data_IF_057372160007
#
_entry.id   IF_057372160007
#
_cell.length_a   1.000
_cell.length_b   1.000
_cell.length_c   1.000
_cell.angle_alpha   90.00
_cell.angle_beta   90.00
_cell.angle_gamma   90.00
#
_symmetry.space_group_name_H-M   'P 1'
#
loop_
_entity.id
_entity.type
_entity.pdbx_description
1 polymer ?
#
# COMPACT_ATOMS: atom_id res chain seq x y z
N UNK A 1 -11.43 -5.20 4.59
CA UNK A 1 -12.42 -4.47 5.49
C UNK A 1 -11.77 -2.73 5.17
N UNK A 2 -10.46 -2.60 5.31
CA UNK A 2 -9.25 -1.28 5.38
C UNK A 2 -9.36 -1.16 3.98
N UNK A 3 -9.36 -1.98 3.27
CA UNK A 3 -8.74 -1.70 1.97
C UNK A 3 -10.39 -0.67 0.92
N UNK A 4 -11.49 -1.27 1.44
CA UNK A 4 -12.72 -1.02 0.97
C UNK A 4 -13.45 0.19 1.42
N UNK A 5 -13.28 0.39 2.87
CA UNK A 5 -13.57 1.73 3.01
C UNK A 5 -13.88 3.02 2.03
N UNK A 6 -12.79 3.44 1.95
CA UNK A 6 -12.87 4.52 0.65
C UNK A 6 -13.23 3.95 -0.73
N UNK A 7 -13.21 3.02 -0.97
CA UNK A 7 -14.46 2.81 -2.09
C UNK A 7 -15.63 2.76 -1.90
N UNK A 8 -16.18 2.31 -0.68
CA UNK A 8 -17.44 2.67 -0.25
C UNK A 8 -18.05 4.18 -0.10
N UNK A 9 -16.81 4.72 0.67
CA UNK A 9 -17.19 6.16 1.05
C UNK A 9 -17.67 6.75 -0.41
N UNK A 10 -16.62 6.77 -1.18
CA UNK A 10 -16.81 6.95 -3.00
C UNK A 10 -18.23 6.68 -3.17
N UNK A 11 -19.08 5.87 -3.06
CA UNK A 11 -20.04 5.22 -3.56
C UNK A 11 -19.92 4.08 -4.32
N UNK A 12 -18.35 3.05 -4.35
CA UNK A 12 -18.49 2.23 -5.23
C UNK A 12 -18.98 1.02 -4.35
N UNK A 13 -20.06 0.16 -5.39
CA UNK A 13 -19.93 -1.20 -5.00
C UNK A 13 -18.99 -2.38 -4.95
N UNK A 14 -18.74 -2.53 -3.27
CA UNK A 14 -18.15 -3.86 -3.50
C UNK A 14 -17.89 -4.69 -3.18
N UNK A 15 -17.82 -5.79 -4.31
CA UNK A 15 -17.75 -7.66 -4.10
C UNK A 15 -16.93 -8.12 -3.47
N UNK A 16 -16.75 -8.87 -2.13
CA UNK A 16 -15.61 -9.90 -2.07
C UNK A 16 -16.29 -11.11 -1.67
N UNK A 17 -15.44 -12.19 -1.79
CA UNK A 17 -15.76 -13.49 -2.09
C UNK A 17 -15.15 -14.35 -2.42
N UNK A 18 -15.18 -15.88 -2.36
CA UNK A 18 -15.06 -17.30 -3.00
C UNK A 18 -15.14 -17.74 -4.34
N UNK A 19 -16.71 -17.10 -4.65
CA UNK A 19 -17.51 -17.82 -5.82
C UNK A 19 -17.57 -16.53 -6.79
N UNK A 20 -16.65 -16.43 -7.35
CA UNK A 20 -16.51 -15.52 -8.82
C UNK A 20 -17.21 -15.63 -9.38
N UNK A 21 -18.07 -16.04 -9.92
CA UNK A 21 -19.52 -16.78 -10.71
C UNK A 21 -20.18 -16.16 -10.54
N UNK A 22 -21.03 -16.49 -9.31
CA UNK A 22 -21.89 -15.49 -8.26
C UNK A 22 -21.39 -13.96 -8.04
N UNK A 23 -20.37 -13.85 -8.03
CA UNK A 23 -20.00 -12.35 -7.81
C UNK A 23 -20.52 -11.54 -8.77
N UNK A 24 -19.67 -12.19 -10.43
CA UNK A 24 -19.75 -11.41 -11.68
C UNK A 24 -21.45 -11.25 -12.16
N UNK A 25 -22.15 -12.38 -11.74
CA UNK A 25 -24.04 -12.74 -11.94
C UNK A 25 -24.79 -11.85 -11.32
N UNK A 26 -23.94 -11.43 -9.74
CA UNK A 26 -24.92 -10.54 -9.08
C UNK A 26 -24.24 -8.26 -9.57
N UNK A 27 -23.24 -8.53 -9.82
CA UNK A 27 -22.62 -7.38 -10.52
C UNK A 27 -23.18 -6.99 -11.46
N UNK A 28 -23.25 -7.41 -12.49
CA UNK A 28 -23.74 -7.11 -14.03
C UNK A 28 -24.90 -6.84 -13.58
N UNK A 29 -26.08 -7.30 -12.66
CA UNK A 29 -27.45 -6.53 -12.85
C UNK A 29 -27.50 -4.82 -12.47
N UNK A 30 -26.30 -4.59 -11.14
CA UNK A 30 -26.35 -3.42 -10.67
C UNK A 30 -25.44 -2.28 -11.46
N UNK A 31 -24.21 -2.76 -12.06
CA UNK A 31 -23.52 -1.83 -12.53
C UNK A 31 -22.88 -2.35 -14.43
N UNK A 32 -22.76 -1.15 -14.98
CA UNK A 32 -22.16 -0.84 -16.46
C UNK A 32 -20.68 -1.46 -16.55
N UNK A 33 -19.84 -1.61 -15.22
CA UNK A 33 -18.48 -1.58 -15.47
C UNK A 33 -18.33 -2.13 -14.17
N UNK A 34 -17.26 -3.62 -14.17
CA UNK A 34 -17.04 -4.49 -13.23
C UNK A 34 -15.42 -4.49 -13.77
N UNK A 35 -15.10 -3.90 -12.36
CA UNK A 35 -13.28 -3.37 -12.47
C UNK A 35 -12.98 -4.91 -11.42
N UNK A 36 -12.00 -5.80 -11.61
CA UNK A 36 -11.56 -7.30 -10.97
C UNK A 36 -10.01 -6.58 -10.33
N UNK A 37 -10.42 -6.05 -9.67
CA UNK A 37 -8.61 -6.29 -8.57
C UNK A 37 -8.00 -6.95 -8.07
N UNK A 38 -6.99 -7.26 -8.40
CA UNK A 38 -6.10 -8.37 -8.10
C UNK A 38 -4.57 -8.01 -7.71
N UNK A 39 -3.34 -8.82 -7.02
CA UNK A 39 -2.53 -8.71 -6.97
C UNK A 39 -1.97 -9.13 -8.20
N UNK A 40 -0.36 -8.83 -8.26
CA UNK A 40 0.27 -8.37 -9.89
C UNK A 40 0.44 -10.32 -9.78
N UNK A 41 0.30 -11.05 -8.50
CA UNK A 41 0.51 -12.22 -8.40
C UNK A 41 -0.61 -13.16 -8.87
N UNK A 42 -1.90 -12.97 -9.20
CA UNK A 42 -3.36 -13.25 -9.34
C UNK A 42 -3.43 -12.89 -10.94
N UNK A 43 -4.09 -14.07 -11.41
CA UNK A 43 -5.00 -14.16 -12.47
C UNK A 43 -6.28 -13.62 -12.41
N UNK A 44 -6.99 -13.05 -13.31
CA UNK A 44 -8.48 -13.05 -13.41
C UNK A 44 -9.00 -14.00 -13.99
N UNK A 45 -9.72 -14.13 -13.14
CA UNK A 45 -11.15 -15.41 -13.22
C UNK A 45 -11.82 -14.88 -14.74
N UNK A 46 -12.07 -14.04 -14.75
CA UNK A 46 -13.14 -13.26 -15.54
C UNK A 46 -12.37 -12.88 -17.08
N UNK A 47 -13.24 -13.16 -18.54
CA UNK A 47 -12.45 -12.94 -19.52
C UNK A 47 -12.86 -10.99 -19.40
N UNK A 48 -11.40 -10.33 -19.49
CA UNK A 48 -11.87 -8.96 -19.58
C UNK A 48 -11.73 -8.60 -20.83
N UNK A 49 -12.46 -7.09 -20.84
CA UNK A 49 -12.21 -6.29 -21.97
C UNK A 49 -10.97 -5.27 -22.46
N UNK A 50 -10.20 -5.44 -21.31
CA UNK A 50 -9.28 -4.49 -20.70
C UNK A 50 -8.44 -5.33 -19.89
N UNK A 51 -7.65 -5.14 -19.75
CA UNK A 51 -6.40 -5.64 -19.01
C UNK A 51 -5.31 -4.76 -18.69
N UNK A 52 -5.32 -4.07 -17.53
CA UNK A 52 -4.33 -3.14 -17.06
C UNK A 52 -3.40 -3.62 -15.85
N UNK A 53 -2.30 -3.70 -16.08
CA UNK A 53 -0.70 -4.26 -14.98
C UNK A 53 -0.32 -2.54 -14.27
N UNK A 54 0.15 -2.89 -13.45
CA UNK A 54 0.95 -1.27 -12.78
C UNK A 54 2.11 -2.33 -12.34
N UNK A 55 3.31 -1.35 -12.72
CA UNK A 55 5.11 -2.17 -12.38
C UNK A 55 5.43 -0.45 -11.94
N UNK A 56 6.26 -0.96 -10.85
CA UNK A 56 7.05 -0.25 -9.50
C UNK A 56 8.60 -0.24 -10.32
N UNK A 57 8.88 0.99 -10.32
CA UNK A 57 10.37 1.30 -11.07
C UNK A 57 11.35 1.40 -9.72
N UNK A 58 10.46 1.46 -8.29
CA UNK A 58 11.90 0.98 -7.38
C UNK A 58 12.18 -0.18 -7.04
N UNK A 59 11.86 -0.98 -7.82
CA UNK A 59 12.13 -2.90 -8.19
C UNK A 59 12.45 -2.97 -9.70
N UNK A 60 13.12 -2.72 -10.16
CA UNK A 60 13.58 -3.01 -11.80
C UNK A 60 13.48 -4.28 -11.89
N UNK A 61 13.10 -5.01 -12.61
CA UNK A 61 13.34 -6.37 -13.51
C UNK A 61 12.09 -7.27 -12.76
N UNK A 62 11.57 -6.98 -11.63
CA UNK A 62 10.33 -7.59 -10.82
C UNK A 62 9.58 -7.55 -11.95
N UNK A 63 9.03 -6.68 -12.90
CA UNK A 63 7.85 -7.30 -14.13
C UNK A 63 8.23 -8.41 -14.96
N UNK A 64 9.64 -8.45 -15.03
CA UNK A 64 9.97 -10.07 -15.68
C UNK A 64 10.53 -11.32 -14.96
N UNK A 65 11.10 -11.24 -13.80
CA UNK A 65 11.39 -11.95 -12.85
C UNK A 65 10.38 -12.57 -11.98
N UNK A 66 9.36 -12.16 -11.84
CA UNK A 66 8.63 -12.81 -10.48
C UNK A 66 7.37 -13.36 -11.59
N UNK A 67 7.21 -14.74 -11.48
CA UNK A 67 5.72 -15.27 -12.17
C UNK A 67 4.49 -15.12 -10.59
N UNK A 68 3.63 -15.05 -10.98
CA UNK A 68 2.71 -14.49 -12.27
C UNK A 68 2.73 -13.31 -13.24
N UNK A 69 3.80 -12.63 -12.24
CA UNK A 69 3.30 -10.88 -12.68
C UNK A 69 4.08 -10.71 -13.76
N UNK A 70 4.91 -11.21 -14.43
CA UNK A 70 6.08 -11.49 -15.44
C UNK A 70 4.83 -12.22 -16.49
N UNK A 71 3.87 -13.08 -16.30
CA UNK A 71 2.80 -13.32 -17.47
C UNK A 71 1.55 -12.56 -17.75
N UNK A 72 0.96 -11.74 -16.86
CA UNK A 72 0.42 -10.56 -16.47
C UNK A 72 0.87 -9.53 -17.42
N UNK A 73 2.33 -8.86 -17.18
CA UNK A 73 2.90 -8.33 -18.08
C UNK A 73 2.86 -8.54 -19.62
N UNK A 74 3.01 -9.66 -19.81
CA UNK A 74 3.02 -10.17 -21.69
C UNK A 74 1.64 -10.00 -21.96
N UNK A 75 -0.03 -10.12 -21.29
CA UNK A 75 -1.01 -10.44 -21.28
C UNK A 75 -1.71 -9.38 -21.15
N UNK A 76 -0.94 -8.00 -20.73
CA UNK A 76 -1.73 -6.84 -20.28
C UNK A 76 -2.05 -5.52 -21.75
N UNK A 77 -3.01 -5.15 -21.63
CA UNK A 77 -3.30 -3.99 -23.15
C UNK A 77 -2.79 -2.45 -23.10
N UNK A 78 -2.75 -2.33 -21.46
CA UNK A 78 -2.02 -1.02 -21.02
C UNK A 78 -1.22 -1.61 -19.64
N UNK A 79 -0.07 -0.83 -19.85
CA UNK A 79 0.96 -0.81 -18.63
C UNK A 79 1.10 -0.10 -17.97
N UNK A 80 0.83 0.71 -16.63
CA UNK A 80 1.13 1.91 -16.14
C UNK A 80 2.48 1.75 -15.42
N UNK A 81 3.63 2.14 -15.66
CA UNK A 81 4.84 2.39 -14.73
C UNK A 81 4.20 3.47 -13.74
N UNK A 82 3.84 3.42 -12.31
CA UNK A 82 3.47 3.99 -11.60
C UNK A 82 4.89 4.21 -10.40
N UNK A 83 4.14 5.69 -9.99
CA UNK A 83 5.44 6.18 -8.68
C UNK A 83 6.85 6.74 -9.58
N UNK A 84 7.01 7.41 -10.56
CA UNK A 84 7.78 7.89 -11.65
C UNK A 84 8.48 8.95 -10.94
N UNK A 85 7.71 9.53 -9.74
CA UNK A 85 8.00 10.91 -9.41
C UNK A 85 8.81 10.86 -8.46
N UNK A 86 9.30 9.88 -8.28
CA UNK A 86 9.77 9.09 -6.36
C UNK A 86 10.99 8.03 -6.69
N UNK A 87 10.68 7.55 -7.79
CA UNK A 87 11.70 6.65 -8.33
C UNK A 87 13.44 6.96 -9.02
N UNK A 88 14.40 6.39 -9.22
CA UNK A 88 15.16 6.83 -10.01
C UNK A 88 14.82 6.96 -11.17
N UNK A 89 15.22 7.93 -12.42
CA UNK A 89 14.76 8.12 -13.42
C UNK A 89 15.74 7.18 -14.49
N UNK A 90 16.99 6.37 -14.17
CA UNK A 90 17.82 4.95 -14.46
C UNK A 90 16.59 3.85 -14.46
N UNK A 91 16.00 3.85 -13.43
CA UNK A 91 15.00 2.79 -12.99
C UNK A 91 13.92 2.84 -13.74
N UNK A 92 12.87 3.89 -13.88
CA UNK A 92 11.90 4.06 -14.74
C UNK A 92 12.26 3.65 -16.12
N UNK A 93 13.80 3.84 -17.02
CA UNK A 93 14.16 3.75 -17.97
C UNK A 93 14.47 2.33 -18.43
N UNK A 94 14.92 1.41 -17.38
CA UNK A 94 14.98 0.15 -17.28
C UNK A 94 13.94 -0.60 -17.04
N UNK A 95 12.44 -0.36 -16.86
CA UNK A 95 11.40 -1.10 -16.71
C UNK A 95 10.47 -0.88 -17.59
N UNK A 96 10.79 0.30 -18.28
CA UNK A 96 10.35 1.05 -19.31
C UNK A 96 10.60 -0.16 -21.00
N UNK A 97 12.21 -0.69 -20.80
CA UNK A 97 12.90 -1.30 -21.86
C UNK A 97 12.49 -2.66 -21.86
N UNK A 98 12.24 -2.93 -20.18
CA UNK A 98 12.27 -4.39 -20.31
C UNK A 98 10.53 -4.79 -20.46
N UNK A 99 9.68 -3.99 -19.72
CA UNK A 99 8.16 -4.17 -20.68
C UNK A 99 8.55 -3.59 -22.29
N UNK A 100 8.87 -3.38 -22.61
CA UNK A 100 8.72 -3.12 -24.55
C UNK A 100 9.46 -4.28 -25.11
N UNK A 101 10.08 -4.85 -24.42
CA UNK A 101 10.57 -6.75 -24.67
C UNK A 101 9.66 -7.91 -24.57
N UNK A 102 8.83 -7.71 -23.00
CA UNK A 102 8.15 -8.46 -22.91
C UNK A 102 6.45 -8.34 -23.68
N UNK A 103 6.49 -7.14 -23.88
CA UNK A 103 5.05 -6.75 -24.55
C UNK A 103 5.17 -5.55 -25.11
N UNK A 104 5.63 -6.06 -26.67
CA UNK A 104 5.67 -4.50 -27.64
C UNK A 104 4.30 -4.28 -28.09
N UNK A 105 3.31 -4.58 -27.81
CA UNK A 105 1.75 -4.29 -28.18
C UNK A 105 1.09 -3.06 -26.85
N UNK A 106 1.58 -3.32 -25.66
CA UNK A 106 0.94 -3.04 -24.79
C UNK A 106 1.09 -1.07 -25.22
N UNK A 107 -0.08 -0.53 -24.18
CA UNK A 107 -0.01 0.71 -24.21
C UNK A 107 1.10 0.82 -22.83
N UNK A 108 2.33 1.64 -22.94
CA UNK A 108 2.84 2.42 -21.58
C UNK A 108 2.43 3.73 -21.04
N UNK A 109 1.91 3.50 -19.78
CA UNK A 109 1.53 5.06 -19.31
C UNK A 109 2.96 5.43 -18.35
N UNK A 110 3.54 6.43 -18.04
CA UNK A 110 3.76 6.75 -16.72
C UNK A 110 3.22 7.86 -15.65
N UNK A 111 3.49 7.45 -14.47
CA UNK A 111 2.26 7.93 -13.90
C UNK A 111 2.89 8.35 -12.83
N UNK A 112 2.71 9.33 -11.66
CA UNK A 112 3.41 10.19 -11.02
C UNK A 112 2.21 9.62 -9.54
N UNK A 113 2.77 8.98 -8.32
CA UNK A 113 1.65 8.96 -7.27
C UNK A 113 2.07 10.20 -6.20
N UNK A 114 1.31 10.87 -6.22
CA UNK A 114 2.31 12.11 -5.49
C UNK A 114 1.61 11.64 -4.13
N UNK A 115 2.82 11.85 -3.32
CA UNK A 115 1.96 12.14 -1.76
C UNK A 115 1.49 13.61 -1.52
N UNK A 116 -0.01 13.05 -0.63
CA UNK A 116 -0.86 13.76 0.44
C UNK A 116 -0.84 13.43 1.86
N UNK A 117 -0.84 15.12 2.15
CA UNK A 117 -0.96 14.79 3.70
C UNK A 117 -2.28 15.90 4.01
N UNK A 118 -2.89 15.79 4.77
CA UNK A 118 -3.86 17.29 5.68
C UNK A 118 -3.16 17.69 5.72
N UNK A 119 -2.24 18.03 6.23
CA UNK A 119 -1.45 19.47 7.02
C UNK A 119 0.10 18.88 7.26
N UNK A 120 0.42 19.25 5.89
CA UNK A 120 2.38 19.39 5.58
C UNK A 120 2.80 20.01 6.95
N UNK A 121 2.17 21.40 7.61
CA UNK A 121 2.96 22.25 8.20
C UNK A 121 3.05 21.20 9.39
N UNK A 122 1.99 20.84 10.40
CA UNK A 122 2.15 20.72 11.33
C UNK A 122 3.26 19.72 11.59
N UNK A 123 4.03 18.75 10.47
CA UNK A 123 4.77 18.07 10.60
C UNK A 123 6.61 18.73 10.63
N UNK A 124 6.85 19.74 10.38
CA UNK A 124 8.08 20.72 10.20
C UNK A 124 8.25 21.01 11.79
N UNK A 125 9.77 20.72 11.82
CA UNK A 125 10.33 20.38 13.24
C UNK A 125 10.03 19.51 14.32
N UNK A 126 8.90 18.33 14.31
CA UNK A 126 8.02 17.63 15.56
C UNK A 126 9.02 16.42 15.46
N UNK A 127 9.05 16.12 16.55
CA UNK A 127 9.33 14.34 16.65
C UNK A 127 7.56 13.41 16.77
N UNK A 128 8.17 12.71 15.63
CA UNK A 128 6.92 12.04 14.98
C UNK A 128 6.64 10.80 15.13
N UNK A 129 5.65 9.91 15.47
CA UNK A 129 5.28 8.50 15.25
C UNK A 129 4.76 8.18 13.99
N UNK A 130 5.43 7.31 13.06
CA UNK A 130 4.76 7.00 12.27
C UNK A 130 4.38 5.30 11.92
N UNK A 131 3.17 5.46 11.68
CA UNK A 131 2.15 4.21 11.24
C UNK A 131 1.98 4.30 9.68
N UNK A 132 2.66 2.57 9.41
CA UNK A 132 1.86 2.29 8.31
C UNK A 132 1.30 1.34 8.37
N UNK A 133 0.73 0.53 7.19
CA UNK A 133 0.03 -0.71 6.24
C UNK A 133 1.10 -1.83 6.90
N UNK A 134 0.40 -2.53 7.92
CA UNK A 134 1.05 -3.41 8.69
C UNK A 134 1.40 -5.06 7.23
N UNK A 135 0.71 -5.33 6.55
CA UNK A 135 0.97 -6.37 5.09
C UNK A 135 1.94 -5.53 4.47
N UNK A 136 2.26 -4.51 3.80
CA UNK A 136 3.39 -4.17 3.33
C UNK A 136 4.62 -3.93 3.67
N UNK A 137 4.60 -3.87 5.67
CA UNK A 137 5.63 -3.89 5.90
C UNK A 137 6.45 -5.90 6.19
N UNK A 138 5.18 -5.94 6.43
CA UNK A 138 5.75 -7.72 6.65
C UNK A 138 5.55 -8.63 5.85
N UNK A 139 4.94 -8.23 4.64
CA UNK A 139 4.94 -9.18 4.05
C UNK A 139 5.48 -8.61 2.41
N UNK A 140 5.57 -7.55 1.98
CA UNK A 140 5.98 -6.91 1.31
C UNK A 140 7.76 -6.55 1.45
N UNK A 141 7.99 -6.86 2.39
CA UNK A 141 9.81 -6.83 2.73
C UNK A 141 10.01 -5.17 2.54
N UNK A 142 9.35 -3.96 3.10
CA UNK A 142 9.71 -2.63 2.58
C UNK A 142 9.61 -2.48 4.07
N UNK A 143 10.86 -1.61 3.89
CA UNK A 143 11.46 -0.76 5.53
C UNK A 143 10.49 0.07 5.85
N UNK A 144 9.97 0.63 4.86
CA UNK A 144 8.85 2.03 5.23
C UNK A 144 8.24 2.10 4.09
N UNK A 145 7.03 3.17 4.37
CA UNK A 145 6.31 3.75 3.14
C UNK A 145 5.76 4.75 3.21
N UNK A 146 4.57 5.19 3.09
CA UNK A 146 4.38 6.64 2.43
C UNK A 146 4.08 8.00 3.43
N UNK A 147 3.99 7.11 5.13
CA UNK A 147 4.07 8.26 6.21
C UNK A 147 5.55 8.28 6.53
N UNK A 148 6.46 7.49 6.42
CA UNK A 148 7.89 8.02 6.49
C UNK A 148 8.55 8.81 5.26
N UNK A 149 8.13 8.64 4.82
CA UNK A 149 8.45 9.42 3.37
C UNK A 149 8.07 11.19 3.39
N UNK A 150 6.62 10.96 4.03
CA UNK A 150 6.13 12.56 4.54
C UNK A 150 6.42 13.07 5.51
N UNK A 151 7.24 11.95 6.76
CA UNK A 151 8.05 12.69 7.58
C UNK A 151 9.35 13.43 7.04
N UNK A 152 10.49 12.77 6.36
CA UNK A 152 11.29 12.98 5.61
C UNK A 152 10.93 14.69 4.91
N UNK A 153 10.15 14.16 4.10
CA UNK A 153 9.55 15.42 2.95
C UNK A 153 9.19 16.76 3.70
N UNK A 154 8.50 16.64 4.62
CA UNK A 154 7.95 17.65 5.11
C UNK A 154 8.45 18.21 6.81
N UNK A 155 9.69 17.98 6.94
CA UNK A 155 11.09 18.16 7.73
C UNK A 155 10.71 17.76 8.92
N UNK A 156 10.22 16.57 9.48
CA UNK A 156 9.76 16.12 11.22
C UNK A 156 11.62 16.11 11.56
N UNK A 157 11.34 16.60 12.84
CA UNK A 157 12.88 16.98 13.63
C UNK A 157 13.23 15.11 13.35
N UNK A 158 12.61 14.22 14.15
CA UNK A 158 12.54 13.05 14.81
C UNK A 158 11.36 12.10 13.85
N UNK A 159 11.98 10.86 13.54
CA UNK A 159 11.13 9.99 13.61
C UNK A 159 11.58 8.60 14.60
N UNK A 160 10.08 8.70 16.05
CA UNK A 160 10.65 7.89 16.93
C UNK A 160 10.44 6.44 16.53
N UNK A 161 11.30 6.13 16.54
CA UNK A 161 11.69 4.02 16.82
C UNK A 161 10.38 3.99 18.20
N UNK A 162 9.26 3.40 17.49
CA UNK A 162 8.06 2.57 18.39
C UNK A 162 8.84 1.43 19.21
N UNK A 163 9.39 0.64 19.01
CA UNK A 163 10.34 -0.66 19.41
C UNK A 163 10.45 -0.44 20.85
N UNK A 164 10.76 0.53 21.40
CA UNK A 164 10.78 0.91 23.31
C UNK A 164 9.42 0.77 24.19
N UNK A 165 8.95 1.15 23.00
CA UNK A 165 7.10 1.40 23.64
C UNK A 165 6.45 0.24 23.35
N UNK A 166 6.61 -0.90 22.31
CA UNK A 166 6.05 -1.60 22.36
C UNK A 166 5.52 -2.40 22.88
N UNK A 167 4.18 -2.97 22.95
CA UNK A 167 3.51 -3.69 23.63
C UNK A 167 3.06 -4.70 23.27
N UNK A 168 3.07 -6.33 23.64
CA UNK A 168 2.52 -7.66 23.75
C UNK A 168 2.47 -8.09 22.14
N UNK A 169 1.66 -7.77 21.50
CA UNK A 169 1.19 -8.60 19.97
C UNK A 169 2.40 -7.59 19.27
N UNK A 170 2.57 -6.69 19.29
CA UNK A 170 2.89 -5.03 18.87
C UNK A 170 4.83 -5.73 18.56
N UNK A 171 4.72 -5.60 19.92
CA UNK A 171 6.55 -6.47 19.96
C UNK A 171 6.71 -7.35 19.67
N UNK A 172 6.07 -8.72 19.47
CA UNK A 172 6.16 -10.02 18.56
C UNK A 172 6.12 -9.63 17.55
N UNK A 173 5.42 -8.92 16.71
CA UNK A 173 5.55 -8.39 15.10
C UNK A 173 7.23 -7.84 15.13
N UNK A 174 7.23 -7.00 15.84
CA UNK A 174 8.78 -6.60 15.39
C UNK A 174 10.41 -7.76 15.78
N UNK A 175 9.27 -8.63 16.63
CA UNK A 175 10.52 -9.80 16.95
C UNK A 175 10.45 -11.07 15.55
N UNK A 176 9.46 -10.95 15.01
CA UNK A 176 9.08 -11.75 14.07
C UNK A 176 9.64 -11.27 12.91
N UNK A 177 9.31 -9.86 12.17
CA UNK A 177 9.93 -9.22 11.46
C UNK A 177 10.80 -8.09 11.57
N UNK A 178 12.26 -8.32 12.00
CA UNK A 178 13.05 -7.61 12.63
C UNK A 178 13.45 -6.22 11.26
N UNK A 179 13.67 -6.53 10.32
CA UNK A 179 13.84 -5.45 9.11
C UNK A 179 12.59 -4.19 9.05
N UNK A 180 12.29 -4.08 9.37
CA UNK A 180 11.15 -3.23 10.09
C UNK A 180 11.65 -1.92 10.19
N UNK A 181 11.40 -0.81 9.13
CA UNK A 181 12.16 0.18 9.85
C UNK A 181 11.67 0.75 11.31
N UNK A 182 12.04 2.54 11.51
CA UNK A 182 11.68 2.99 12.69
C UNK A 182 9.99 3.27 13.03
N UNK A 183 9.35 2.61 12.06
CA UNK A 183 7.37 3.16 11.41
C UNK A 183 6.66 1.77 12.90
N UNK A 184 5.76 2.37 12.83
CA UNK A 184 4.44 1.39 13.61
C UNK A 184 3.74 0.24 12.74
N UNK A 185 3.89 -0.66 12.66
CA UNK A 185 3.04 -1.59 11.50
C UNK A 185 1.69 -1.54 12.10
N UNK A 186 1.00 -0.51 11.44
CA UNK A 186 -0.78 -1.33 11.79
C UNK A 186 -1.34 -2.50 11.39
N UNK A 187 -1.32 -3.21 12.88
CA UNK A 187 -1.66 -4.58 13.13
C UNK A 187 -3.23 -3.96 14.17
N UNK A 188 -4.39 -4.78 13.52
CA UNK A 188 -5.30 -4.53 14.28
C UNK A 188 -6.97 -5.46 13.64
N UNK A 189 -6.28 -6.92 13.57
CA UNK A 189 -7.36 -7.87 13.02
C UNK A 189 -8.21 -8.25 13.83
N UNK A 190 -7.90 -7.79 15.69
CA UNK A 190 -8.71 -7.87 16.17
C UNK A 190 -8.73 -7.39 17.45
N UNK A 191 -9.93 -7.72 18.67
CA UNK A 191 -9.84 -6.41 19.37
C UNK A 191 -8.21 -6.38 20.44
N UNK A 192 -7.95 -7.68 20.75
CA UNK A 192 -6.40 -7.34 21.70
C UNK A 192 -5.43 -6.25 20.72
N UNK A 193 -5.33 -6.96 19.40
CA UNK A 193 -4.32 -6.43 18.66
C UNK A 193 -4.61 -4.92 18.35
N UNK A 194 -5.98 -4.31 18.25
CA UNK A 194 -6.37 -2.66 17.97
C UNK A 194 -6.01 -2.31 19.61
N UNK A 195 -5.88 -3.16 21.11
CA UNK A 195 -5.62 -2.44 21.76
C UNK A 195 -4.10 -2.48 22.25
N UNK A 196 -3.72 -3.37 21.87
CA UNK A 196 -1.96 -2.84 22.37
C UNK A 196 -1.31 -2.52 21.28
N UNK A 197 -1.89 -2.30 19.97
CA UNK A 197 -1.61 -0.95 18.98
C UNK A 197 -2.14 0.89 19.94
N UNK A 198 -3.23 0.70 20.37
CA UNK A 198 -3.85 2.12 21.11
C UNK A 198 -2.20 2.23 22.07
N UNK A 199 -2.71 1.25 22.97
CA UNK A 199 -1.41 1.23 23.70
C UNK A 199 0.40 1.64 23.69
N UNK A 200 0.67 1.14 22.06
CA UNK A 200 1.53 0.96 22.05
C UNK A 200 1.89 2.66 21.45
N UNK A 201 1.10 3.39 20.58
CA UNK A 201 0.98 4.67 20.20
C UNK A 201 0.74 5.67 21.36
N UNK A 202 0.00 5.44 22.13
CA UNK A 202 0.10 6.15 23.71
C UNK A 202 1.21 6.55 24.71
N UNK A 203 2.07 5.32 24.43
CA UNK A 203 3.08 5.52 25.01
C UNK A 203 4.41 5.80 24.74
N UNK A 204 4.35 6.18 23.66
CA UNK A 204 5.31 6.97 22.45
C UNK A 204 5.31 7.98 23.07
N UNK A 205 6.46 8.73 22.97
CA UNK A 205 7.22 9.91 23.72
C UNK A 205 6.54 10.93 22.39
N UNK A 206 6.20 11.42 21.74
CA UNK A 206 5.68 12.22 20.22
C UNK A 206 5.01 13.19 20.13
N UNK A 207 5.23 14.24 19.29
CA UNK A 207 4.48 15.48 19.02
C UNK A 207 3.37 15.19 18.42
N UNK A 208 3.06 14.23 17.31
CA UNK A 208 2.39 13.96 15.87
C UNK A 208 2.56 12.72 15.60
N UNK A 209 1.08 12.22 15.59
CA UNK A 209 1.22 10.67 14.75
C UNK A 209 0.62 11.48 13.05
N UNK A 210 1.67 10.57 12.69
CA UNK A 210 1.56 9.95 10.93
C UNK A 210 0.69 9.20 10.89
N UNK A 211 -0.35 8.72 9.93
CA UNK A 211 -0.80 7.75 9.64
C UNK A 211 -0.91 7.81 8.54
N UNK A 212 -0.30 6.44 7.68
CA UNK A 212 0.40 6.24 6.37
C UNK A 212 -0.12 5.08 5.60
N UNK A 213 -1.46 4.97 6.68
CA UNK A 213 -2.66 3.24 6.37
C UNK A 213 -3.50 3.57 6.34
N UNK A 214 -4.45 2.96 4.65
CA UNK A 214 -5.61 3.84 4.38
C UNK A 214 -6.94 3.55 5.35
N UNK A 215 -6.66 2.70 6.02
CA UNK A 215 -7.90 2.84 7.64
C UNK A 215 -7.70 4.09 8.01
N UNK A 216 -8.70 4.80 8.10
CA UNK A 216 -8.83 5.73 9.27
C UNK A 216 -8.56 5.17 11.27
N UNK A 217 -7.69 4.91 11.73
CA UNK A 217 -7.17 4.42 12.79
C UNK A 217 -8.07 5.64 13.96
N UNK A 218 -8.76 6.57 13.48
CA UNK A 218 -9.47 7.30 14.90
C UNK A 218 -10.29 6.44 14.70
N UNK A 219 -11.31 6.00 14.13
CA UNK A 219 -12.96 5.50 14.29
C UNK A 219 -12.52 3.83 14.98
N UNK A 220 -11.17 3.58 14.86
CA UNK A 220 -11.02 2.52 15.87
C UNK A 220 -9.96 2.64 17.36
N UNK A 221 -9.09 3.18 17.16
CA UNK A 221 -8.80 3.92 18.80
C UNK A 221 -8.88 5.06 18.98
N UNK A 222 -8.24 5.27 19.96
CA UNK A 222 -8.03 6.75 20.49
C UNK A 222 -6.62 7.32 20.81
N UNK A 223 -6.27 8.37 20.14
CA UNK A 223 -4.87 8.68 19.96
C UNK A 223 -5.01 9.92 20.94
N UNK A 224 -4.11 10.22 21.74
CA UNK A 224 -4.17 11.25 23.02
C UNK A 224 -3.07 12.03 22.52
#
# INVERSE_FOLDING_TARGET
REEYEPHIDDGVIVYAGVDYEKILRAAEKEVDIVLWDGGNNDFSFYVSDLKIVVADPHRPGHESTYHPGEVNSRDADVIVINKVDTADPQAVIKVRENLRLLNPDATVIEAASPLFVDNPAAIYGKRVLVIEDGPTLTHGEMAYGAGYVAAKRFGAKEIVDPRPFAVKSIAETYRKYPRTGPILPAMGYGEAQTRDLEATINKSDVDLVIIGTPIDLTRVIKIN
#
